data_IF_910090458751
#
_entry.id   IF_910090458751
#
_cell.length_a   1.000
_cell.length_b   1.000
_cell.length_c   1.000
_cell.angle_alpha   90.00
_cell.angle_beta   90.00
_cell.angle_gamma   90.00
#
_symmetry.space_group_name_H-M   'P 1'
#
loop_
_entity.id
_entity.type
_entity.pdbx_description
1 polymer ?
#
# COMPACT_ATOMS: atom_id res chain seq x y z
N UNK A 1 -12.24 27.69 30.45
CA UNK A 1 -13.89 27.57 30.07
C UNK A 1 -14.31 28.89 29.39
N UNK A 2 -14.46 30.03 30.79
CA UNK A 2 -14.44 31.25 30.05
C UNK A 2 -14.18 31.55 29.12
N UNK A 3 -12.85 32.12 29.00
CA UNK A 3 -12.18 32.07 27.51
C UNK A 3 -12.71 31.63 26.40
N UNK A 4 -12.94 29.93 26.39
CA UNK A 4 -13.79 29.84 25.02
C UNK A 4 -14.83 30.07 25.27
N UNK A 5 -15.62 30.70 25.97
CA UNK A 5 -17.23 31.07 25.71
C UNK A 5 -17.15 32.26 25.71
N UNK A 6 -16.10 32.91 25.61
CA UNK A 6 -16.12 34.68 25.14
C UNK A 6 -15.71 34.68 23.91
N UNK A 7 -14.85 33.78 23.56
CA UNK A 7 -14.40 33.47 21.69
C UNK A 7 -16.05 33.19 20.95
N UNK A 8 -16.29 32.06 21.80
CA UNK A 8 -17.43 31.60 20.93
C UNK A 8 -18.53 32.69 20.51
N UNK A 9 -18.93 33.21 21.68
CA UNK A 9 -20.33 34.07 21.71
C UNK A 9 -19.51 35.06 20.44
N UNK A 10 -17.96 35.81 20.85
CA UNK A 10 -18.24 36.55 19.97
C UNK A 10 -17.43 36.49 18.29
N UNK A 11 -17.12 34.97 18.15
CA UNK A 11 -17.67 34.49 16.90
C UNK A 11 -18.64 34.57 16.29
N UNK A 12 -19.94 33.96 17.17
CA UNK A 12 -21.30 33.69 16.93
C UNK A 12 -21.60 34.94 16.54
N UNK A 13 -21.50 36.22 16.70
CA UNK A 13 -22.20 37.49 16.06
C UNK A 13 -21.76 38.31 15.56
N UNK A 14 -20.91 37.62 14.52
CA UNK A 14 -20.63 38.34 13.38
C UNK A 14 -20.77 38.02 12.32
N UNK A 15 -21.09 35.99 12.12
CA UNK A 15 -21.63 35.66 10.87
C UNK A 15 -22.91 35.34 10.84
N UNK A 16 -23.09 35.67 9.39
CA UNK A 16 -24.67 35.41 9.19
C UNK A 16 -24.94 33.94 9.29
N UNK A 17 -25.94 33.80 9.35
CA UNK A 17 -26.84 32.16 10.00
C UNK A 17 -26.55 31.08 9.00
N UNK A 18 -26.86 32.08 7.43
CA UNK A 18 -26.63 31.26 6.28
C UNK A 18 -25.41 30.84 5.75
N UNK A 19 -24.24 31.75 6.04
CA UNK A 19 -22.82 31.08 6.31
C UNK A 19 -22.64 30.14 6.83
N UNK A 20 -22.76 29.60 8.45
CA UNK A 20 -22.93 28.92 9.16
C UNK A 20 -23.67 27.81 8.67
N UNK A 21 -24.70 27.73 7.80
CA UNK A 21 -25.33 26.62 7.32
C UNK A 21 -24.26 25.82 6.17
N UNK A 22 -23.98 26.37 5.31
CA UNK A 22 -23.59 26.50 4.35
C UNK A 22 -22.15 25.59 4.85
N UNK A 23 -21.74 26.14 5.98
CA UNK A 23 -20.15 25.60 6.16
C UNK A 23 -20.65 24.31 6.81
N UNK A 24 -21.40 23.90 7.58
CA UNK A 24 -22.33 22.63 7.86
C UNK A 24 -22.51 21.67 6.70
N UNK A 25 -22.85 22.16 5.69
CA UNK A 25 -23.59 21.45 5.07
C UNK A 25 -22.02 20.76 4.05
N UNK A 26 -21.18 21.33 3.53
CA UNK A 26 -20.03 21.53 3.32
C UNK A 26 -19.33 19.99 4.31
N UNK A 27 -19.46 20.28 5.47
CA UNK A 27 -18.35 19.45 6.27
C UNK A 27 -19.63 18.05 6.06
N UNK A 28 -20.40 18.21 6.43
CA UNK A 28 -21.22 16.69 6.14
C UNK A 28 -21.33 16.01 4.82
N UNK A 29 -20.53 17.04 3.88
CA UNK A 29 -20.81 16.87 2.51
C UNK A 29 -19.06 15.60 2.55
N UNK A 30 -18.32 16.90 3.20
CA UNK A 30 -16.66 16.08 3.50
C UNK A 30 -16.95 14.56 3.61
N UNK A 31 -17.58 14.19 5.27
CA UNK A 31 -17.97 13.62 6.07
C UNK A 31 -18.35 12.41 5.09
N UNK A 32 -19.48 12.49 4.23
CA UNK A 32 -20.01 11.79 3.75
C UNK A 32 -19.43 11.07 2.29
N UNK A 33 -18.34 11.87 1.92
CA UNK A 33 -17.22 11.44 0.70
C UNK A 33 -16.20 10.55 1.16
N UNK A 34 -15.70 10.83 2.52
CA UNK A 34 -14.88 9.92 3.38
C UNK A 34 -14.95 8.51 3.86
N UNK A 35 -16.65 8.66 4.37
CA UNK A 35 -17.32 7.58 4.04
C UNK A 35 -17.51 6.49 3.47
N UNK A 36 -17.60 7.24 2.00
CA UNK A 36 -18.27 6.63 0.91
C UNK A 36 -16.69 5.91 0.58
N UNK A 37 -15.44 6.54 0.53
CA UNK A 37 -13.92 6.40 -0.06
C UNK A 37 -13.93 5.45 0.85
N UNK A 38 -13.82 5.07 2.36
CA UNK A 38 -13.74 4.07 3.30
C UNK A 38 -14.06 2.76 2.84
N UNK A 39 -15.50 2.77 2.39
CA UNK A 39 -16.42 1.73 1.93
C UNK A 39 -15.76 0.94 0.84
N UNK A 40 -15.26 2.07 -0.20
CA UNK A 40 -14.52 1.64 -1.56
C UNK A 40 -12.71 1.09 -1.51
N UNK A 41 -12.22 1.93 -0.73
CA UNK A 41 -11.10 1.12 0.17
C UNK A 41 -10.83 -0.11 0.69
N UNK A 42 -11.65 -0.47 1.39
CA UNK A 42 -12.49 -1.33 2.20
C UNK A 42 -12.92 -2.86 1.32
N UNK A 43 -13.48 -2.55 0.44
CA UNK A 43 -13.74 -3.40 -0.88
C UNK A 43 -12.42 -3.76 -1.69
N UNK A 44 -12.25 -2.50 -2.09
CA UNK A 44 -10.88 -2.84 -2.58
C UNK A 44 -9.80 -3.54 -1.88
N UNK A 45 -9.15 -3.69 -0.79
CA UNK A 45 -8.54 -3.96 -0.12
C UNK A 45 -9.03 -5.90 0.04
N UNK A 46 -10.53 -6.50 0.21
CA UNK A 46 -10.82 -7.57 0.30
C UNK A 46 -9.97 -8.44 -0.94
N UNK A 47 -10.08 -7.30 -2.02
CA UNK A 47 -10.19 -8.04 -3.74
C UNK A 47 -8.55 -8.31 -3.92
N UNK A 48 -7.75 -7.98 -3.30
CA UNK A 48 -6.12 -7.80 -3.44
C UNK A 48 -5.58 -9.16 -2.58
N UNK A 49 -4.89 -9.89 -3.34
CA UNK A 49 -4.50 -10.94 -2.70
C UNK A 49 -2.84 -10.66 -1.57
N UNK A 50 -2.54 -9.70 -2.59
CA UNK A 50 -0.97 -9.23 -1.86
C UNK A 50 -1.62 -8.48 -0.69
N UNK A 51 -2.36 -7.75 -0.20
CA UNK A 51 -2.67 -7.36 1.07
C UNK A 51 -2.92 -8.18 2.55
N UNK A 52 -3.14 -9.35 1.84
CA UNK A 52 -3.23 -10.87 2.56
C UNK A 52 -2.56 -11.03 2.93
N UNK A 53 -1.22 -11.39 2.65
CA UNK A 53 -0.24 -12.30 2.96
C UNK A 53 0.80 -11.07 3.66
N UNK A 54 0.82 -9.83 3.36
CA UNK A 54 1.47 -8.38 3.92
C UNK A 54 1.09 -8.53 5.12
N UNK A 55 -0.43 -8.74 5.63
CA UNK A 55 -0.75 -8.36 6.84
C UNK A 55 -1.12 -9.47 7.95
N UNK A 56 -1.15 -10.39 7.36
CA UNK A 56 -1.05 -11.55 8.27
C UNK A 56 0.23 -12.32 9.05
N UNK A 57 1.19 -11.94 8.22
CA UNK A 57 3.15 -11.51 8.94
C UNK A 57 2.92 -10.37 9.85
N UNK A 58 2.06 -9.13 9.47
CA UNK A 58 2.61 -8.32 10.25
C UNK A 58 2.28 -8.22 11.70
N UNK A 59 1.58 -9.74 12.47
CA UNK A 59 1.09 -9.26 13.95
C UNK A 59 -0.15 -10.04 13.82
N UNK A 60 -0.91 -11.37 13.53
CA UNK A 60 -2.17 -11.63 13.44
C UNK A 60 -3.31 -10.52 13.40
N UNK A 61 -3.51 -9.43 12.18
CA UNK A 61 -4.64 -8.97 12.21
C UNK A 61 -4.87 -9.49 11.02
N UNK A 62 -6.21 -10.25 10.91
CA UNK A 62 -6.27 -11.00 9.96
C UNK A 62 -6.98 -9.47 8.68
N UNK A 63 -6.54 -9.62 6.86
CA UNK A 63 -7.13 -8.16 5.90
C UNK A 63 -8.70 -8.52 5.92
N UNK A 64 -9.41 -9.76 6.67
CA UNK A 64 -11.10 -9.96 6.83
C UNK A 64 -11.41 -8.46 7.92
N UNK A 65 -10.39 -9.04 9.09
CA UNK A 65 -10.69 -8.15 9.98
C UNK A 65 -10.51 -6.47 9.55
N UNK A 66 -9.20 -5.94 8.76
CA UNK A 66 -9.16 -4.51 9.04
C UNK A 66 -9.95 -4.12 7.39
N UNK A 67 -10.46 -5.01 6.76
CA UNK A 67 -11.55 -4.36 5.56
C UNK A 67 -13.06 -4.58 6.26
N UNK A 68 -13.09 -5.52 6.62
CA UNK A 68 -14.09 -5.24 7.57
C UNK A 68 -14.59 -4.19 8.86
N UNK A 69 -13.53 -4.00 8.99
CA UNK A 69 -13.57 -2.33 10.01
C UNK A 69 -13.50 -1.52 9.31
N UNK A 70 -12.95 -0.97 8.00
CA UNK A 70 -13.01 0.37 7.14
C UNK A 70 -15.05 0.08 6.61
N UNK A 71 -15.37 -1.09 6.37
CA UNK A 71 -16.93 -1.30 5.65
C UNK A 71 -17.10 -0.67 6.79
N UNK A 72 -17.36 -1.03 7.83
CA UNK A 72 -18.41 -0.80 9.07
C UNK A 72 -17.67 0.91 9.36
N UNK A 73 -16.68 1.15 9.32
CA UNK A 73 -16.20 2.45 9.62
C UNK A 73 -17.12 3.54 8.99
N UNK A 74 -16.31 3.07 7.80
CA UNK A 74 -17.21 4.00 6.42
C UNK A 74 -18.75 3.89 6.41
N UNK A 75 -19.58 2.87 6.78
CA UNK A 75 -20.63 3.36 7.30
C UNK A 75 -21.40 3.84 7.89
N UNK A 76 -21.08 4.00 9.38
CA UNK A 76 -21.09 4.80 10.44
C UNK A 76 -20.97 5.78 9.96
N UNK A 77 -19.66 6.33 9.54
CA UNK A 77 -19.60 8.02 9.00
C UNK A 77 -20.31 8.77 7.75
N UNK A 78 -21.21 7.52 6.84
CA UNK A 78 -21.74 7.97 6.00
C UNK A 78 -23.27 8.48 6.81
N UNK A 79 -23.57 6.90 7.77
CA UNK A 79 -24.59 7.58 8.72
C UNK A 79 -24.86 8.65 9.82
N UNK A 80 -23.46 9.21 9.96
CA UNK A 80 -23.31 10.55 10.43
C UNK A 80 -23.60 11.55 9.86
N UNK A 81 -22.49 11.53 8.44
CA UNK A 81 -23.17 12.60 7.43
C UNK A 81 -24.74 12.99 7.38
N UNK A 82 -25.22 11.75 7.30
CA UNK A 82 -26.97 12.10 6.75
C UNK A 82 -27.36 12.61 7.97
N UNK A 83 -26.96 12.08 8.97
CA UNK A 83 -27.90 12.83 10.53
C UNK A 83 -27.29 14.33 10.28
N UNK A 84 -26.08 14.52 10.30
CA UNK A 84 -25.67 15.97 9.89
C UNK A 84 -26.42 16.97 9.23
N UNK A 85 -26.60 16.07 7.92
CA UNK A 85 -27.38 16.97 6.47
C UNK A 85 -28.90 17.41 7.42
N UNK A 86 -29.86 16.19 7.33
CA UNK A 86 -31.00 16.34 8.26
C UNK A 86 -31.26 17.32 9.27
N UNK A 87 -30.13 17.29 10.72
CA UNK A 87 -30.20 18.11 11.60
C UNK A 87 -30.31 19.45 10.96
N UNK A 88 -29.13 19.71 10.33
CA UNK A 88 -29.16 21.23 9.31
C UNK A 88 -30.56 21.55 8.78
N UNK A 89 -30.51 20.76 8.24
CA UNK A 89 -31.82 21.07 7.38
C UNK A 89 -33.40 21.23 7.89
N UNK A 90 -33.59 20.33 8.93
CA UNK A 90 -34.85 20.43 9.68
C UNK A 90 -34.70 21.12 10.89
N UNK A 91 -33.29 22.24 11.55
CA UNK A 91 -33.27 22.45 12.59
C UNK A 91 -33.40 22.13 13.33
N UNK A 92 -33.58 20.56 13.91
CA UNK A 92 -33.37 19.81 15.12
C UNK A 92 -31.95 20.11 15.78
N UNK A 93 -31.98 21.09 17.11
CA UNK A 93 -31.23 20.67 17.97
C UNK A 93 -30.57 19.47 18.71
N UNK A 94 -31.24 18.69 18.63
CA UNK A 94 -30.58 16.65 19.24
C UNK A 94 -29.94 16.77 18.14
N UNK A 95 -30.44 16.46 16.77
CA UNK A 95 -29.71 15.70 15.97
C UNK A 95 -28.01 16.13 15.69
N UNK A 96 -27.89 17.58 15.74
CA UNK A 96 -27.01 18.45 15.19
C UNK A 96 -25.87 18.29 16.22
N UNK A 97 -26.59 18.40 17.79
CA UNK A 97 -25.42 18.22 18.94
C UNK A 97 -24.81 16.52 18.75
N UNK A 98 -25.52 15.71 18.16
CA UNK A 98 -25.51 13.76 18.35
C UNK A 98 -24.37 14.14 17.26
N UNK A 99 -24.38 14.76 16.16
CA UNK A 99 -23.80 14.81 14.59
C UNK A 99 -22.20 15.76 15.37
N UNK A 100 -22.33 16.48 16.22
CA UNK A 100 -21.28 17.54 16.44
C UNK A 100 -20.07 16.75 17.57
N UNK A 101 -20.61 16.03 18.69
CA UNK A 101 -20.11 15.30 19.69
C UNK A 101 -19.42 13.79 18.78
N UNK A 102 -20.02 13.36 17.92
CA UNK A 102 -19.63 12.33 17.34
C UNK A 102 -18.25 12.80 16.58
N UNK A 103 -18.77 14.06 15.69
CA UNK A 103 -17.57 14.53 14.91
C UNK A 103 -16.32 15.25 15.82
N UNK A 104 -16.78 15.86 17.05
CA UNK A 104 -15.39 15.63 17.76
C UNK A 104 -14.18 14.77 18.05
N UNK A 105 -15.26 13.43 18.63
CA UNK A 105 -14.73 12.21 18.49
C UNK A 105 -13.64 11.74 17.57
N UNK A 106 -13.93 11.62 16.66
CA UNK A 106 -13.42 11.57 15.24
C UNK A 106 -12.53 12.41 15.14
N UNK A 107 -13.04 14.14 14.87
CA UNK A 107 -12.08 14.72 14.70
C UNK A 107 -10.24 14.83 15.55
N UNK A 108 -10.66 14.57 16.97
CA UNK A 108 -9.43 14.25 17.46
C UNK A 108 -8.67 13.23 17.66
N UNK A 109 -9.53 11.82 17.14
CA UNK A 109 -8.65 11.08 16.64
C UNK A 109 -7.98 10.84 15.82
N UNK A 110 -8.32 11.77 14.41
CA UNK A 110 -7.84 12.08 13.02
C UNK A 110 -6.68 13.05 13.52
N UNK A 111 -6.40 13.76 14.27
CA UNK A 111 -5.18 14.65 14.67
C UNK A 111 -4.24 13.92 15.51
N UNK A 112 -4.76 12.77 16.35
CA UNK A 112 -3.67 11.87 17.30
C UNK A 112 -3.31 11.42 16.35
N UNK A 113 -4.27 10.30 15.00
CA UNK A 113 -3.58 9.69 14.36
C UNK A 113 -2.11 10.28 13.39
N UNK A 114 -3.31 11.69 12.94
CA UNK A 114 -1.77 12.50 11.79
C UNK A 114 -0.67 13.32 13.00
N UNK A 115 -0.78 12.94 14.28
CA UNK A 115 0.71 13.22 14.75
C UNK A 115 1.64 12.33 15.39
N UNK A 116 0.53 11.03 15.31
CA UNK A 116 1.59 9.87 15.21
C UNK A 116 1.89 9.54 14.47
N UNK A 117 1.63 9.65 12.65
CA UNK A 117 2.00 9.62 11.57
C UNK A 117 3.34 10.68 11.70
N UNK A 118 3.77 11.71 11.89
CA UNK A 118 4.70 12.96 11.81
C UNK A 118 5.80 11.86 12.91
N UNK A 119 5.15 11.72 14.16
CA UNK A 119 6.11 10.60 14.70
C UNK A 119 6.70 9.43 14.02
N UNK A 120 5.75 8.59 14.00
CA UNK A 120 6.16 7.46 13.17
C UNK A 120 7.45 7.55 11.88
N UNK A 121 7.47 8.82 11.52
CA UNK A 121 8.39 9.36 10.37
C UNK A 121 9.86 9.03 10.50
N UNK A 122 9.93 9.84 12.16
CA UNK A 122 11.22 9.86 13.08
C UNK A 122 11.55 8.66 13.41
N UNK A 123 10.75 7.83 13.54
CA UNK A 123 10.82 6.32 14.18
C UNK A 123 11.08 4.95 12.99
N UNK A 124 10.56 5.73 11.81
CA UNK A 124 10.95 5.34 10.51
C UNK A 124 12.56 4.94 10.10
N UNK A 125 12.71 6.35 10.21
CA UNK A 125 14.44 6.99 9.80
C UNK A 125 15.58 6.36 10.48
N UNK A 126 14.76 5.94 11.97
CA UNK A 126 15.91 5.77 12.54
C UNK A 126 15.87 3.92 12.87
N UNK A 127 14.77 3.11 12.52
CA UNK A 127 14.63 1.89 12.93
C UNK A 127 14.88 1.11 11.30
N UNK A 128 14.59 2.08 10.21
CA UNK A 128 14.92 0.86 8.87
C UNK A 128 16.08 1.43 8.97
N UNK A 129 16.93 2.18 9.27
CA UNK A 129 18.26 2.05 9.42
C UNK A 129 19.15 1.98 7.80
N UNK A 130 20.45 2.00 8.01
CA UNK A 130 20.99 1.74 6.66
C UNK A 130 21.00 0.82 6.12
N UNK A 131 21.04 0.31 5.11
CA UNK A 131 21.62 -1.03 4.04
C UNK A 131 22.13 -2.06 4.64
N UNK A 132 22.98 -2.03 5.74
CA UNK A 132 23.20 -3.27 6.27
C UNK A 132 22.08 -3.75 7.11
N UNK A 133 21.75 -2.72 7.76
CA UNK A 133 20.23 -2.77 9.02
C UNK A 133 18.99 -3.58 8.28
N UNK A 134 18.68 -3.33 6.67
CA UNK A 134 18.00 -3.75 6.22
C UNK A 134 18.35 -5.30 6.01
N UNK A 135 19.55 -5.31 5.50
CA UNK A 135 20.16 -7.13 5.58
C UNK A 135 19.44 -7.90 6.93
N UNK A 136 19.52 -7.45 7.47
CA UNK A 136 19.55 -8.35 9.17
C UNK A 136 17.90 -8.38 9.43
N UNK A 137 17.29 -7.16 9.76
CA UNK A 137 15.41 -7.10 9.34
C UNK A 137 15.07 -7.89 8.12
N UNK A 138 15.40 -7.42 7.50
CA UNK A 138 14.73 -8.32 6.05
C UNK A 138 15.49 -9.50 5.32
N UNK A 139 15.95 -10.40 6.02
CA UNK A 139 17.17 -11.31 5.58
C UNK A 139 16.28 -12.34 4.76
N UNK A 140 14.71 -12.58 4.74
CA UNK A 140 14.07 -13.62 4.01
C UNK A 140 13.52 -12.66 2.44
N UNK A 141 13.09 -11.87 2.86
CA UNK A 141 12.97 -10.95 1.71
C UNK A 141 14.41 -11.10 0.52
N UNK A 142 15.47 -10.32 1.07
CA UNK A 142 16.94 -10.07 0.53
C UNK A 142 17.16 -11.42 0.27
N UNK A 143 16.84 -12.53 0.69
CA UNK A 143 17.29 -14.16 0.23
C UNK A 143 16.71 -14.64 -0.73
N UNK A 144 15.34 -14.04 -0.82
CA UNK A 144 14.57 -14.09 -2.26
C UNK A 144 15.12 -13.49 -3.71
N UNK A 145 15.70 -12.07 -3.32
CA UNK A 145 16.10 -11.67 -4.00
C UNK A 145 17.69 -11.60 -4.56
N UNK A 146 18.09 -12.28 -3.76
CA UNK A 146 19.81 -12.93 -4.13
C UNK A 146 19.48 -14.65 -4.67
N UNK A 147 18.28 -15.21 -4.45
CA UNK A 147 18.00 -16.14 -5.17
C UNK A 147 17.55 -15.79 -6.48
N UNK A 148 16.78 -15.13 -6.60
CA UNK A 148 16.47 -14.50 -8.30
C UNK A 148 17.30 -14.15 -8.66
N UNK A 149 18.34 -13.20 -8.17
CA UNK A 149 19.64 -12.83 -9.26
C UNK A 149 20.43 -13.93 -9.68
N UNK A 150 20.53 -14.66 -8.67
CA UNK A 150 21.64 -15.67 -9.05
C UNK A 150 21.36 -16.60 -9.90
N UNK A 151 19.99 -17.11 -9.95
CA UNK A 151 19.78 -18.05 -11.67
C UNK A 151 19.06 -17.46 -12.76
N UNK A 152 18.74 -15.86 -12.20
CA UNK A 152 17.42 -15.47 -13.48
C UNK A 152 18.55 -14.47 -14.74
N UNK A 153 18.11 -14.87 -16.11
CA UNK A 153 18.50 -14.47 -16.99
C UNK A 153 20.55 -14.70 -17.42
N UNK A 154 20.68 -15.91 -16.67
CA UNK A 154 21.66 -16.89 -16.73
C UNK A 154 21.51 -18.49 -16.53
N UNK A 155 22.15 -19.44 -16.94
CA UNK A 155 21.99 -20.45 -17.76
C UNK A 155 21.22 -21.32 -16.83
N UNK A 156 20.98 -21.24 -15.56
CA UNK A 156 19.55 -21.91 -15.13
C UNK A 156 18.72 -21.06 -15.02
N UNK A 157 18.46 -20.14 -16.04
CA UNK A 157 17.19 -19.80 -16.15
C UNK A 157 17.16 -18.07 -17.35
N UNK A 158 17.10 -18.89 -18.53
CA UNK A 158 17.25 -17.93 -19.88
C UNK A 158 15.94 -16.78 -19.66
N UNK A 159 16.18 -15.54 -19.70
CA UNK A 159 15.42 -14.37 -20.18
C UNK A 159 15.49 -13.75 -21.37
N UNK A 160 14.21 -13.15 -21.35
CA UNK A 160 13.40 -12.47 -22.40
C UNK A 160 14.37 -10.59 -22.62
N UNK A 161 15.36 -10.74 -23.24
CA UNK A 161 15.64 -9.12 -23.13
C UNK A 161 15.41 -8.95 -24.69
N UNK A 162 14.79 -7.52 -24.89
CA UNK A 162 14.73 -7.24 -26.10
C UNK A 162 15.89 -6.31 -26.45
N UNK A 163 15.85 -6.20 -27.96
CA UNK A 163 17.33 -5.52 -28.49
C UNK A 163 17.42 -4.40 -28.38
N UNK A 164 16.45 -3.80 -28.20
CA UNK A 164 16.51 -2.16 -27.52
C UNK A 164 17.77 -2.14 -26.10
N UNK A 165 17.26 -2.86 -24.88
CA UNK A 165 17.87 -3.24 -24.15
C UNK A 165 18.96 -3.83 -23.81
N UNK A 166 19.57 -5.02 -25.02
CA UNK A 166 20.43 -5.81 -24.70
C UNK A 166 21.80 -4.80 -25.27
N UNK A 167 21.89 -3.47 -24.93
CA UNK A 167 22.99 -2.45 -25.03
C UNK A 167 23.48 -2.31 -23.52
N UNK A 168 22.50 -2.39 -22.43
CA UNK A 168 22.07 -1.79 -21.27
C UNK A 168 23.08 -2.42 -20.38
N UNK A 169 23.14 -4.29 -21.12
CA UNK A 169 24.01 -5.29 -20.14
C UNK A 169 25.61 -5.90 -21.17
N UNK A 170 25.86 -5.05 -21.42
CA UNK A 170 26.70 -5.28 -22.17
C UNK A 170 27.95 -5.88 -20.93
N UNK A 171 28.74 -7.34 -21.33
CA UNK A 171 29.59 -7.45 -20.64
C UNK A 171 29.37 -9.21 -19.66
N UNK A 172 27.75 -9.21 -19.91
CA UNK A 172 27.24 -10.55 -18.86
C UNK A 172 27.34 -11.79 -19.94
N UNK A 173 27.10 -12.65 -19.26
CA UNK A 173 26.91 -14.25 -20.27
C UNK A 173 25.12 -14.16 -20.07
N UNK A 174 24.47 -13.13 -20.90
CA UNK A 174 23.25 -12.99 -20.81
C UNK A 174 22.87 -14.60 -21.65
N UNK A 175 21.76 -15.20 -21.17
CA UNK A 175 20.80 -16.32 -21.58
C UNK A 175 19.38 -15.95 -22.03
N UNK A 176 19.36 -15.96 -23.47
CA UNK A 176 18.28 -15.38 -23.65
C UNK A 176 17.16 -17.04 -23.98
N UNK A 177 15.87 -16.51 -23.12
CA UNK A 177 14.95 -17.27 -23.67
C UNK A 177 13.21 -16.31 -23.15
N UNK A 178 12.27 -17.26 -22.95
CA UNK A 178 10.99 -16.55 -23.20
C UNK A 178 10.89 -15.91 -21.66
N UNK A 179 11.32 -16.20 -20.19
CA UNK A 179 11.03 -15.70 -19.08
C UNK A 179 10.81 -14.00 -18.84
N UNK A 180 10.08 -13.30 -18.73
CA UNK A 180 9.98 -11.81 -18.98
C UNK A 180 10.44 -11.48 -17.14
N UNK A 181 10.39 -12.32 -16.33
CA UNK A 181 10.72 -12.21 -14.55
C UNK A 181 11.15 -13.27 -14.44
N UNK A 182 11.88 -13.59 -13.12
CA UNK A 182 12.55 -15.23 -12.34
C UNK A 182 10.60 -15.66 -12.12
N UNK A 183 9.75 -15.00 -11.83
CA UNK A 183 8.21 -15.89 -11.56
C UNK A 183 7.87 -16.87 -12.97
N UNK A 184 8.24 -16.10 -14.14
CA UNK A 184 8.07 -16.79 -15.52
C UNK A 184 9.10 -17.57 -15.82
N UNK A 185 10.01 -18.17 -15.20
CA UNK A 185 11.37 -18.82 -15.37
C UNK A 185 10.93 -20.40 -15.98
N UNK A 186 11.55 -20.63 -16.95
CA UNK A 186 12.08 -22.05 -17.29
C UNK A 186 13.28 -22.68 -17.39
N UNK A 187 13.56 -23.20 -16.57
CA UNK A 187 14.94 -23.89 -16.26
C UNK A 187 15.39 -24.82 -18.00
N UNK A 188 14.58 -25.11 -18.39
CA UNK A 188 15.00 -26.33 -19.26
C UNK A 188 14.77 -25.92 -21.01
N UNK A 189 14.58 -24.12 -20.28
CA UNK A 189 14.49 -23.42 -22.05
C UNK A 189 16.48 -23.77 -22.50
N UNK A 190 16.96 -23.69 -21.40
CA UNK A 190 18.23 -24.45 -21.46
C UNK A 190 18.69 -24.95 -22.54
N UNK A 191 17.86 -26.02 -22.80
CA UNK A 191 18.20 -27.41 -23.33
C UNK A 191 16.79 -27.34 -25.14
N UNK A 192 16.18 -26.21 -24.90
CA UNK A 192 15.34 -26.42 -26.21
C UNK A 192 15.91 -25.78 -27.57
N UNK A 193 17.36 -26.68 -27.76
CA UNK A 193 17.76 -27.03 -29.24
C UNK A 193 18.41 -25.52 -29.07
N UNK A 194 18.67 -25.59 -30.87
CA UNK A 194 19.12 -24.23 -31.30
C UNK A 194 20.37 -23.07 -30.66
N UNK A 195 19.79 -21.90 -30.51
CA UNK A 195 21.25 -20.63 -29.90
C UNK A 195 21.38 -21.51 -28.48
N UNK A 196 20.36 -21.76 -27.62
CA UNK A 196 20.37 -21.82 -26.10
C UNK A 196 21.14 -23.23 -26.18
N UNK A 197 21.04 -24.14 -26.63
CA UNK A 197 21.75 -25.31 -26.51
C UNK A 197 22.97 -25.40 -27.18
N UNK A 198 23.40 -24.73 -28.14
CA UNK A 198 24.85 -24.05 -28.30
C UNK A 198 25.50 -23.31 -27.75
N UNK A 199 24.76 -22.65 -27.04
CA UNK A 199 25.69 -21.28 -25.68
C UNK A 199 25.85 -22.28 -24.48
N UNK A 200 25.26 -23.37 -24.05
CA UNK A 200 24.82 -24.42 -22.91
C UNK A 200 26.07 -25.53 -23.21
N UNK A 201 26.51 -25.73 -24.87
CA UNK A 201 27.55 -26.69 -24.84
C UNK A 201 28.55 -26.40 -25.00
N UNK A 202 28.95 -24.86 -24.93
CA UNK A 202 29.90 -23.84 -25.16
C UNK A 202 30.50 -23.75 -23.87
N UNK A 203 29.39 -23.92 -22.74
CA UNK A 203 30.03 -23.64 -21.58
C UNK A 203 31.38 -24.45 -21.08
N UNK A 204 32.25 -23.35 -20.12
CA UNK A 204 32.75 -24.33 -19.39
C UNK A 204 32.32 -25.96 -18.65
N UNK A 205 32.93 -26.75 -18.30
CA UNK A 205 32.28 -27.69 -17.89
C UNK A 205 32.52 -27.37 -16.48
N UNK A 206 32.70 -27.07 -15.64
CA UNK A 206 32.27 -26.56 -13.97
C UNK A 206 30.95 -25.74 -14.05
N UNK A 207 30.30 -24.82 -14.77
CA UNK A 207 29.65 -23.99 -15.22
C UNK A 207 28.29 -25.16 -15.88
N UNK A 208 28.44 -25.92 -16.19
CA UNK A 208 27.67 -27.14 -16.77
C UNK A 208 27.16 -27.97 -15.37
N UNK A 209 28.31 -28.49 -14.59
CA UNK A 209 28.10 -29.00 -13.48
C UNK A 209 27.09 -28.17 -12.68
N UNK A 210 27.56 -26.68 -12.68
CA UNK A 210 26.45 -25.85 -11.76
C UNK A 210 25.10 -25.86 -12.08
N UNK A 211 24.77 -26.09 -13.33
CA UNK A 211 23.18 -25.89 -14.18
C UNK A 211 22.89 -27.29 -13.75
N UNK A 212 23.47 -28.14 -13.91
CA UNK A 212 23.30 -29.84 -13.73
C UNK A 212 23.14 -30.08 -11.95
N UNK A 213 23.48 -29.97 -11.14
CA UNK A 213 23.42 -29.86 -9.91
C UNK A 213 22.55 -28.80 -9.39
N UNK A 214 22.09 -27.82 -9.86
CA UNK A 214 21.21 -26.89 -9.31
C UNK A 214 19.98 -27.48 -10.26
N UNK A 215 19.34 -28.10 -11.26
CA UNK A 215 18.09 -29.00 -11.38
C UNK A 215 18.09 -29.85 -10.81
N UNK A 216 19.09 -30.55 -10.27
CA UNK A 216 18.95 -32.44 -10.13
C UNK A 216 18.80 -31.72 -8.03
N UNK A 217 19.65 -30.50 -7.70
CA UNK A 217 18.99 -30.04 -6.33
C UNK A 217 17.95 -29.82 -6.30
N UNK A 218 17.17 -28.92 -6.57
CA UNK A 218 16.01 -28.14 -6.44
C UNK A 218 14.98 -28.56 -7.17
N UNK A 219 15.17 -29.42 -8.34
CA UNK A 219 13.81 -30.19 -9.22
C UNK A 219 13.52 -32.09 -9.14
N UNK A 220 14.92 -32.12 -8.45
CA UNK A 220 15.36 -33.80 -8.77
C UNK A 220 15.22 -34.34 -10.25
N UNK A 221 15.50 -33.51 -10.93
CA UNK A 221 15.97 -33.81 -12.45
C UNK A 221 17.42 -34.33 -12.20
N UNK A 222 17.03 -36.10 -12.49
CA UNK A 222 18.65 -36.80 -12.06
C UNK A 222 18.65 -36.87 -13.93
N UNK A 223 20.18 -36.73 -14.63
CA UNK A 223 20.12 -37.29 -15.83
C UNK A 223 21.53 -38.03 -16.25
N UNK A 224 20.67 -38.83 -16.36
CA UNK A 224 21.14 -40.88 -16.80
C UNK A 224 21.56 -40.34 -18.97
N UNK A 225 22.39 -38.78 -18.93
CA UNK A 225 22.82 -38.69 -20.16
C UNK A 225 22.97 -37.28 -20.37
N UNK A 226 22.77 -37.27 -21.88
CA UNK A 226 22.49 -35.33 -22.52
C UNK A 226 21.52 -34.98 -21.83
N UNK A 227 21.66 -33.58 -20.64
CA UNK A 227 20.61 -33.06 -20.84
C UNK A 227 19.29 -32.68 -21.94
N UNK A 228 17.76 -33.32 -22.07
CA UNK A 228 17.51 -32.28 -22.91
C UNK A 228 15.75 -31.62 -22.51
N UNK A 229 15.13 -30.52 -22.93
CA UNK A 229 14.40 -30.17 -22.77
C UNK A 229 13.24 -30.60 -22.09
N UNK A 230 12.47 -31.80 -23.02
CA UNK A 230 11.46 -32.95 -23.21
C UNK A 230 11.46 -33.24 -21.57
N UNK A 231 12.71 -33.66 -21.40
CA UNK A 231 12.52 -34.86 -20.14
C UNK A 231 12.73 -33.86 -18.84
N UNK A 232 13.55 -32.73 -18.95
CA UNK A 232 13.44 -31.79 -18.14
C UNK A 232 11.88 -31.44 -17.67
N UNK A 233 11.19 -30.81 -18.68
CA UNK A 233 10.05 -30.16 -18.49
C UNK A 233 8.97 -31.05 -17.92
N UNK A 234 9.21 -31.97 -17.63
CA UNK A 234 8.01 -33.35 -16.26
C UNK A 234 8.46 -33.05 -15.33
N UNK A 235 9.81 -32.33 -14.76
CA UNK A 235 10.30 -32.07 -13.34
C UNK A 235 9.83 -30.60 -12.66
N UNK A 236 10.15 -30.04 -13.82
CA UNK A 236 10.42 -28.25 -13.52
C UNK A 236 9.40 -27.82 -15.27
N UNK A 237 8.88 -26.78 -15.33
CA UNK A 237 8.57 -25.51 -16.02
C UNK A 237 7.86 -24.45 -15.62
N UNK A 238 7.63 -23.34 -16.02
CA UNK A 238 6.94 -22.16 -15.81
C UNK A 238 5.57 -22.32 -14.74
N UNK A 239 5.01 -22.77 -14.94
CA UNK A 239 3.97 -23.26 -13.82
C UNK A 239 3.97 -24.04 -12.40
N UNK A 240 5.25 -24.45 -12.61
CA UNK A 240 5.53 -25.07 -10.89
C UNK A 240 7.33 -24.91 -10.79
N UNK A 241 7.84 -23.81 -11.34
CA UNK A 241 8.89 -23.42 -10.85
C UNK A 241 8.96 -23.09 -9.28
N UNK A 242 7.76 -21.29 -9.80
CA UNK A 242 7.88 -20.30 -8.68
C UNK A 242 7.71 -21.40 -6.77
N UNK A 243 6.66 -22.65 -7.22
CA UNK A 243 6.58 -23.43 -6.20
C UNK A 243 7.39 -24.29 -5.43
N UNK A 244 8.46 -24.65 -6.37
CA UNK A 244 9.61 -25.88 -6.24
C UNK A 244 10.84 -24.64 -5.73
N UNK A 245 11.45 -23.63 -6.17
CA UNK A 245 12.05 -22.99 -6.10
C UNK A 245 12.23 -22.04 -5.02
N UNK A 246 11.06 -21.19 -4.38
CA UNK A 246 10.93 -20.37 -3.57
C UNK A 246 10.39 -21.25 -2.41
N UNK A 247 10.82 -22.31 -1.43
CA UNK A 247 10.16 -22.52 -0.12
C UNK A 247 10.43 -21.82 0.85
N UNK A 248 9.05 -21.75 1.90
CA UNK A 248 9.41 -21.21 3.25
C UNK A 248 8.80 -19.86 2.86
N UNK A 249 9.17 -19.24 3.64
CA UNK A 249 8.15 -17.37 3.97
C UNK A 249 9.46 -16.72 2.38
N UNK A 250 9.98 -16.74 1.75
CA UNK A 250 10.45 -16.06 0.28
C UNK A 250 9.62 -16.50 -0.30
N UNK A 251 8.32 -17.49 -0.46
CA UNK A 251 7.67 -17.63 -1.46
C UNK A 251 6.30 -16.48 -1.05
N UNK A 252 6.26 -16.04 -0.11
CA UNK A 252 5.20 -14.97 0.77
C UNK A 252 5.46 -13.52 0.05
N UNK A 253 6.55 -13.03 -0.33
CA UNK A 253 6.87 -12.20 -0.86
C UNK A 253 7.20 -11.88 -2.09
N UNK A 254 6.90 -12.88 -3.15
CA UNK A 254 7.04 -12.69 -4.17
C UNK A 254 6.36 -11.59 -5.04
N UNK A 255 5.06 -11.54 -4.67
CA UNK A 255 3.76 -10.66 -5.66
C UNK A 255 4.21 -9.23 -4.57
N UNK A 256 4.68 -9.39 -3.51
CA UNK A 256 4.94 -7.83 -2.93
C UNK A 256 6.71 -7.28 -3.98
N UNK A 257 7.32 -8.13 -3.96
CA UNK A 257 8.49 -8.41 -4.79
C UNK A 257 8.23 -7.36 -5.80
N UNK A 258 7.37 -8.08 -6.65
CA UNK A 258 7.33 -8.04 -8.31
C UNK A 258 6.26 -6.46 -8.20
N UNK A 259 5.35 -6.22 -7.44
CA UNK A 259 4.86 -4.45 -6.90
C UNK A 259 5.53 -4.04 -6.74
N UNK A 260 6.41 -4.31 -5.78
CA UNK A 260 7.46 -2.55 -5.82
C UNK A 260 8.16 -2.85 -6.79
N UNK A 261 8.79 -3.61 -7.00
CA UNK A 261 9.52 -3.38 -8.64
C UNK A 261 8.82 -2.67 -9.25
N UNK A 262 7.70 -3.18 -9.91
CA UNK A 262 6.86 -2.04 -11.19
C UNK A 262 6.48 -0.80 -10.14
N UNK A 263 5.68 -0.18 -8.91
CA UNK A 263 5.09 0.84 -8.76
C UNK A 263 6.71 1.99 -8.60
N UNK A 264 7.91 1.04 -7.89
CA UNK A 264 9.17 2.41 -7.60
C UNK A 264 10.29 1.86 -8.64
N UNK A 265 10.10 1.26 -9.87
CA UNK A 265 11.00 1.70 -10.63
C UNK A 265 12.80 0.91 -10.19
N UNK A 266 12.28 0.66 -9.05
CA UNK A 266 13.76 -0.56 -8.38
C UNK A 266 13.62 -1.58 -9.03
N UNK A 267 14.89 -2.07 -8.26
CA UNK A 267 15.29 -3.77 -8.39
C UNK A 267 15.79 -4.57 -7.33
N UNK A 268 15.55 -4.94 -6.45
CA UNK A 268 16.33 -5.74 -5.13
C UNK A 268 15.71 -5.31 -4.44
N UNK A 269 16.00 -5.59 -3.17
CA UNK A 269 15.70 -5.20 -1.68
C UNK A 269 16.44 -4.15 -1.03
N UNK A 270 17.22 -4.90 -0.24
CA UNK A 270 18.11 -4.62 0.71
C UNK A 270 19.50 -4.27 -0.51
N UNK A 271 19.76 -5.45 -1.50
CA UNK A 271 20.93 -5.88 -2.12
C UNK A 271 20.77 -5.49 -3.55
N UNK A 272 21.13 -4.16 -4.38
CA UNK A 272 21.01 -3.75 -5.80
C UNK A 272 21.62 -4.50 -6.84
N UNK A 273 20.52 -4.93 -8.15
CA UNK A 273 20.55 -6.10 -8.85
C UNK A 273 20.68 -4.77 -10.15
N UNK A 274 21.01 -5.42 -10.98
CA UNK A 274 21.79 -4.95 -12.23
C UNK A 274 20.28 -4.42 -13.39
N UNK A 275 19.49 -5.72 -13.28
CA UNK A 275 17.93 -5.38 -14.18
C UNK A 275 16.70 -6.02 -13.17
N UNK A 276 15.28 -5.31 -13.45
CA UNK A 276 14.14 -6.34 -12.77
C UNK A 276 14.27 -7.65 -12.70
N UNK A 277 13.97 -8.33 -11.35
CA UNK A 277 14.11 -9.34 -11.34
C UNK A 277 13.00 -10.11 -11.34
N UNK A 278 11.79 -9.55 -10.35
CA UNK A 278 10.40 -10.13 -10.56
C UNK A 278 9.39 -9.17 -11.08
N UNK A 279 9.82 -8.18 -11.95
CA UNK A 279 9.19 -7.61 -13.04
C UNK A 279 9.92 -7.84 -14.29
N UNK A 280 9.13 -6.97 -15.31
CA UNK A 280 9.71 -7.44 -16.61
C UNK A 280 11.13 -6.37 -16.66
N UNK A 281 11.82 -7.27 -17.10
CA UNK A 281 13.45 -7.16 -17.20
C UNK A 281 13.33 -5.86 -18.41
N UNK A 282 12.80 -5.75 -19.45
CA UNK A 282 12.39 -4.93 -20.29
C UNK A 282 12.65 -3.85 -19.81
N UNK A 283 12.15 -2.99 -18.59
CA UNK A 283 11.75 -1.80 -17.70
C UNK A 283 12.72 -0.62 -18.27
N UNK A 284 13.96 -1.30 -18.59
CA UNK A 284 15.78 -0.69 -18.27
C UNK A 284 16.10 -1.00 -17.26
N UNK A 285 16.83 0.20 -16.66
CA UNK A 285 17.41 -0.09 -16.12
C UNK A 285 16.97 0.49 -14.26
N UNK A 286 17.11 0.02 -13.55
CA UNK A 286 16.26 0.00 -11.79
C UNK A 286 17.14 1.77 -11.60
N UNK A 287 16.29 1.95 -11.04
CA UNK A 287 16.66 3.09 -10.31
C UNK A 287 17.66 3.65 -9.27
N UNK A 288 17.55 2.12 -8.57
CA UNK A 288 18.11 2.24 -6.99
C UNK A 288 16.94 0.93 -6.93
N UNK A 289 18.03 0.51 -5.17
CA UNK A 289 17.43 -1.05 -4.61
C UNK A 289 15.65 -0.35 -4.24
N UNK A 290 14.89 -1.15 -3.69
CA UNK A 290 13.49 -0.92 -3.49
C UNK A 290 13.41 -0.91 -2.10
N UNK A 291 14.56 -0.61 -0.60
CA UNK A 291 14.26 -0.38 0.32
C UNK A 291 14.29 1.13 0.45
N UNK A 292 15.25 1.39 -0.38
CA UNK A 292 15.59 2.82 -0.58
C UNK A 292 14.18 3.71 -1.30
N UNK A 293 13.90 3.35 -2.14
CA UNK A 293 13.12 3.84 -2.84
C UNK A 293 11.19 4.02 -1.61
N UNK A 294 11.30 2.95 -1.22
CA UNK A 294 9.73 2.74 -0.57
C UNK A 294 10.32 3.02 0.42
N UNK A 295 11.46 3.59 1.44
CA UNK A 295 11.57 4.23 2.83
C UNK A 295 11.56 5.71 2.40
N UNK A 296 12.08 6.76 0.98
CA UNK A 296 11.66 8.09 0.64
C UNK A 296 10.18 7.88 0.48
N UNK A 297 9.63 6.96 -0.21
CA UNK A 297 8.09 7.18 -0.34
C UNK A 297 7.14 7.63 0.97
N UNK A 298 7.58 6.23 2.12
CA UNK A 298 7.16 6.49 3.04
C UNK A 298 7.23 7.73 3.56
N UNK A 299 9.03 8.39 4.01
CA UNK A 299 9.30 9.48 4.42
C UNK A 299 8.02 10.74 3.81
N UNK A 300 7.82 11.07 2.50
CA UNK A 300 7.28 11.90 2.18
C UNK A 300 5.69 11.63 2.13
N UNK A 301 5.64 10.74 2.16
CA UNK A 301 3.63 10.45 2.33
C UNK A 301 3.41 10.66 3.62
N UNK A 302 4.36 10.10 4.80
CA UNK A 302 3.98 9.66 5.99
C UNK A 302 3.58 11.60 6.57
N UNK A 303 4.42 12.45 6.00
CA UNK A 303 4.53 13.83 6.59
C UNK A 303 3.06 14.43 5.89
N UNK A 304 3.10 14.62 4.61
CA UNK A 304 2.13 14.67 3.59
C UNK A 304 0.34 14.37 4.71
N UNK A 305 0.68 13.10 4.76
CA UNK A 305 -0.78 12.60 5.19
C UNK A 305 -1.07 12.82 6.65
N UNK A 306 0.43 12.86 7.21
CA UNK A 306 0.04 13.15 8.37
C UNK A 306 -0.66 14.43 8.70
N UNK A 307 -0.35 16.11 7.91
CA UNK A 307 -0.30 17.05 8.12
C UNK A 307 -1.89 17.01 7.52
N UNK A 308 -2.30 16.60 6.25
CA UNK A 308 -3.46 16.68 5.91
C UNK A 308 -4.38 15.73 7.37
N UNK A 309 -4.40 15.11 7.79
CA UNK A 309 -5.31 14.50 8.84
C UNK A 309 -5.46 15.72 9.94
N UNK A 310 -3.74 16.53 10.34
CA UNK A 310 -3.96 17.50 11.55
C UNK A 310 -5.07 18.39 11.21
N UNK A 311 -4.66 18.99 9.52
CA UNK A 311 -5.60 20.05 9.14
C UNK A 311 -7.10 19.50 8.95
N UNK A 312 -7.47 18.16 8.50
CA UNK A 312 -8.71 18.05 8.67
C UNK A 312 -9.53 17.59 9.95
N UNK A 313 -9.03 17.13 10.96
CA UNK A 313 -9.13 16.88 12.21
C UNK A 313 -9.38 18.46 12.81
N UNK A 314 -8.75 19.20 12.98
CA UNK A 314 -9.04 20.46 13.07
C UNK A 314 -9.83 20.87 12.68
N UNK A 315 -10.11 20.88 11.08
CA UNK A 315 -11.24 21.41 10.18
C UNK A 315 -12.43 20.76 11.33
N UNK A 316 -12.82 19.53 11.92
CA UNK A 316 -14.10 18.70 12.22
C UNK A 316 -14.01 19.38 13.52
N UNK A 317 -12.88 19.86 14.55
CA UNK A 317 -12.94 20.35 15.68
C UNK A 317 -13.37 21.46 15.39
N UNK A 318 -12.80 22.52 14.34
CA UNK A 318 -13.91 24.12 14.51
C UNK A 318 -15.39 23.44 13.88
N UNK A 319 -16.15 22.79 13.19
CA UNK A 319 -17.42 22.79 12.90
C UNK A 319 -17.86 22.07 13.90
N UNK A 320 -17.85 21.72 15.04
CA UNK A 320 -17.96 21.84 16.65
C UNK A 320 -19.14 23.03 17.11
N UNK A 321 -17.78 24.27 17.39
CA UNK A 321 -18.34 25.08 17.72
C UNK A 321 -19.54 26.25 17.01
N UNK A 322 -19.04 25.69 15.19
CA UNK A 322 -20.13 26.72 14.43
C UNK A 322 -21.54 25.63 14.73
N UNK A 323 -21.74 24.53 15.42
CA UNK A 323 -22.62 23.67 15.26
C UNK A 323 -23.55 24.16 16.30
N UNK A 324 -22.40 24.31 17.65
CA UNK A 324 -22.90 24.69 18.71
C UNK A 324 -23.78 26.31 18.60
N UNK A 325 -22.68 27.31 17.74
CA UNK A 325 -23.80 28.44 17.38
C UNK A 325 -24.79 28.36 17.06
N UNK A 326 -24.96 27.47 16.35
CA UNK A 326 -26.22 27.34 15.50
C UNK A 326 -27.86 26.97 16.37
N UNK A 327 -27.22 25.92 17.18
CA UNK A 327 -28.00 25.64 18.23
C UNK A 327 -28.51 26.81 19.68
N UNK A 328 -27.49 27.41 19.74
CA UNK A 328 -27.59 28.55 21.00
C UNK A 328 -28.68 29.46 20.00
N UNK A 329 -28.61 30.26 19.30
CA UNK A 329 -29.76 30.85 18.44
C UNK A 329 -30.74 30.11 18.01
N UNK A 330 -30.76 29.22 17.57
CA UNK A 330 -32.41 28.55 17.78
C UNK A 330 -33.25 28.48 18.59
N UNK A 331 -32.72 28.58 19.96
CA UNK A 331 -33.38 28.62 21.12
C UNK A 331 -34.12 29.62 21.55
N UNK A 332 -33.36 31.07 21.14
CA UNK A 332 -33.36 32.64 21.61
C UNK A 332 -34.90 32.64 20.74
N UNK A 333 -34.54 32.49 19.49
CA UNK A 333 -35.98 32.41 18.31
C UNK A 333 -37.40 32.09 18.86
N UNK A 334 -37.10 30.79 19.38
CA UNK A 334 -38.44 29.73 20.20
C UNK A 334 -39.29 31.05 21.10
N UNK A 335 -38.11 30.97 22.17
CA UNK A 335 -38.32 32.12 22.98
C UNK A 335 -38.97 33.38 22.87
N UNK A 336 -38.51 34.25 21.63
CA UNK A 336 -39.57 35.45 21.14
C UNK A 336 -40.73 35.36 20.93
N UNK A 337 -40.73 34.06 20.03
CA UNK A 337 -42.11 33.94 19.42
C UNK A 337 -43.57 33.34 20.10
N UNK A 338 -42.50 32.66 21.27
CA UNK A 338 -43.67 32.17 22.11
C UNK A 338 -44.12 33.39 23.22
N UNK A 339 -43.18 34.42 23.59
CA UNK A 339 -43.59 35.67 24.25
C UNK A 339 -44.74 36.30 23.35
N UNK A 340 -44.33 36.63 21.89
CA UNK A 340 -44.71 37.68 21.18
C UNK A 340 -46.28 36.62 20.88
N UNK A 341 -46.90 35.27 21.36
CA UNK A 341 -47.83 34.33 21.10
C UNK A 341 -48.76 35.05 22.23
N UNK A 342 -48.01 34.38 23.35
CA UNK A 342 -48.21 34.72 24.49
C UNK A 342 -48.91 36.28 25.37
N UNK A 343 -48.23 37.32 24.70
CA UNK A 343 -48.82 39.03 24.47
C UNK A 343 -49.82 38.79 23.73
N UNK A 344 -50.34 38.31 22.90
CA UNK A 344 -51.56 38.32 21.76
C UNK A 344 -52.56 37.92 22.75
N UNK A 345 -52.87 36.59 23.77
CA UNK A 345 -54.06 36.17 24.47
C UNK A 345 -54.40 37.33 25.67
#
# INVERSE_FOLDING_TARGET
>A
FNFLETVIIKMCCCMPINCLRILVFVACGTVLGAGAALVWAGTAISDQELFKTMLEESGGISVDTVSLGLLIGGCCLMGVGILGFVGAWKKNCLCLSVFATITLVIGVLVVAIGVALILAKDFVDENLGDAEKCKEDYKDIDEAVIKADDVFCKAKCPCKIESENLSLFTGEDIYIGNAKSVLGCDPCETFDGGANQDKYNGLPEDDKESVNQYLSTEFGYDVDGEPNAQDCGQYVNADNYVDQYFTGGTKDYLDVLEWIEDEFKCSGFCTPTKYYLFSDVNKGKPEGTCFGEVNDWVQDNFTTYGAVAIAVGSYMVLVLFLSCGICCNSGEKKKKKQQVEDNKK
#
